data_IF_251226217555
#
_entry.id   IF_251226217555
#
_cell.length_a   1.000
_cell.length_b   1.000
_cell.length_c   1.000
_cell.angle_alpha   90.00
_cell.angle_beta   90.00
_cell.angle_gamma   90.00
#
_symmetry.space_group_name_H-M   'P 1'
#
loop_
_entity.id
_entity.type
_entity.pdbx_description
1 polymer ?
2 polymer ?
3 polymer ?
4 non-polymer ?
5 water ?
#
# COMPACT_ATOMS: atom_id res chain seq x y z
N UNK A 1 2.77 6.74 19.96
CA UNK A 1 2.50 5.32 20.02
C UNK A 1 3.61 4.48 19.41
N UNK A 2 3.24 3.32 18.89
CA UNK A 2 4.20 2.42 18.27
C UNK A 2 4.61 2.95 16.90
N UNK A 3 5.77 2.50 16.44
CA UNK A 3 6.26 2.87 15.11
C UNK A 3 6.82 1.64 14.42
N UNK A 4 6.97 1.73 13.11
CA UNK A 4 7.46 0.62 12.31
C UNK A 4 8.37 1.12 11.21
N UNK A 5 9.32 0.28 10.81
CA UNK A 5 10.10 0.48 9.61
C UNK A 5 9.97 -0.79 8.77
N UNK A 6 9.61 -0.62 7.50
CA UNK A 6 9.33 -1.77 6.64
C UNK A 6 9.92 -1.53 5.26
N UNK A 7 10.53 -2.59 4.72
CA UNK A 7 11.06 -2.58 3.35
C UNK A 7 10.26 -3.59 2.53
N UNK A 8 9.84 -3.16 1.34
CA UNK A 8 9.05 -3.96 0.42
C UNK A 8 9.83 -4.15 -0.87
N UNK A 9 9.89 -5.39 -1.36
CA UNK A 9 10.62 -5.72 -2.57
C UNK A 9 9.72 -6.52 -3.51
N UNK A 10 9.78 -6.18 -4.80
CA UNK A 10 9.06 -6.88 -5.85
C UNK A 10 9.99 -7.12 -7.03
N UNK A 11 10.13 -8.39 -7.43
CA UNK A 11 10.90 -8.77 -8.61
C UNK A 11 9.98 -9.53 -9.56
N UNK A 12 9.89 -9.06 -10.80
CA UNK A 12 8.99 -9.64 -11.81
C UNK A 12 9.83 -10.05 -13.01
N UNK A 13 9.84 -11.35 -13.31
CA UNK A 13 10.62 -11.84 -14.44
C UNK A 13 10.01 -11.36 -15.75
N UNK A 14 10.89 -11.04 -16.71
CA UNK A 14 10.49 -10.55 -18.03
C UNK A 14 11.12 -11.48 -19.06
N UNK A 15 10.45 -12.59 -19.38
CA UNK A 15 11.06 -13.59 -20.27
C UNK A 15 11.36 -13.00 -21.65
N UNK A 16 12.64 -13.02 -22.01
CA UNK A 16 13.06 -12.48 -23.28
C UNK A 16 12.92 -10.97 -23.42
N UNK A 17 12.74 -10.25 -22.32
CA UNK A 17 12.63 -8.80 -22.36
C UNK A 17 13.62 -8.13 -21.40
N UNK A 18 14.72 -8.81 -21.06
CA UNK A 18 15.74 -8.25 -20.21
C UNK A 18 15.71 -8.85 -18.82
N UNK A 19 16.52 -8.23 -17.93
CA UNK A 19 16.54 -8.62 -16.53
C UNK A 19 15.17 -8.36 -15.89
N UNK A 20 14.89 -9.02 -14.77
CA UNK A 20 13.60 -8.81 -14.10
C UNK A 20 13.45 -7.37 -13.61
N UNK A 21 12.23 -6.87 -13.68
CA UNK A 21 11.90 -5.58 -13.09
C UNK A 21 11.96 -5.69 -11.57
N UNK A 22 12.70 -4.77 -10.94
CA UNK A 22 12.91 -4.80 -9.50
C UNK A 22 12.55 -3.43 -8.92
N UNK A 23 11.63 -3.43 -7.94
CA UNK A 23 11.18 -2.21 -7.29
C UNK A 23 11.23 -2.42 -5.78
N UNK A 24 11.96 -1.55 -5.07
CA UNK A 24 12.08 -1.62 -3.62
C UNK A 24 11.65 -0.29 -3.01
N UNK A 25 10.93 -0.37 -1.89
CA UNK A 25 10.40 0.81 -1.21
C UNK A 25 10.59 0.62 0.29
N UNK A 26 11.01 1.68 0.97
CA UNK A 26 11.14 1.69 2.42
C UNK A 26 10.12 2.64 3.04
N UNK A 27 9.51 2.20 4.14
CA UNK A 27 8.52 2.98 4.88
C UNK A 27 8.94 3.12 6.34
N UNK A 28 8.67 4.29 6.90
CA UNK A 28 8.55 4.47 8.35
C UNK A 28 7.08 4.80 8.61
N UNK A 29 6.41 3.94 9.37
CA UNK A 29 4.96 3.98 9.54
C UNK A 29 4.35 3.93 8.14
N UNK A 30 3.45 4.85 7.78
CA UNK A 30 2.87 4.88 6.45
C UNK A 30 3.54 5.91 5.54
N UNK A 31 4.76 6.33 5.88
CA UNK A 31 5.47 7.35 5.12
C UNK A 31 6.63 6.71 4.37
N UNK A 32 6.55 6.73 3.03
CA UNK A 32 7.65 6.25 2.22
C UNK A 32 8.85 7.20 2.34
N UNK A 33 10.04 6.65 2.50
CA UNK A 33 11.22 7.50 2.60
C UNK A 33 12.35 7.14 1.65
N UNK A 34 12.41 5.93 1.10
CA UNK A 34 13.39 5.59 0.07
C UNK A 34 12.72 4.76 -1.01
N UNK A 35 13.36 4.71 -2.17
CA UNK A 35 12.85 3.94 -3.30
C UNK A 35 14.02 3.51 -4.18
N UNK A 36 13.80 2.43 -4.93
CA UNK A 36 14.73 2.02 -5.97
C UNK A 36 13.91 1.36 -7.07
N UNK A 37 14.18 1.75 -8.32
CA UNK A 37 13.55 1.15 -9.49
C UNK A 37 14.64 0.75 -10.46
N UNK A 38 14.65 -0.53 -10.84
CA UNK A 38 15.64 -1.01 -11.80
C UNK A 38 15.50 -0.34 -13.16
N UNK A 39 14.32 0.18 -13.48
CA UNK A 39 14.08 0.84 -14.76
C UNK A 39 14.27 2.35 -14.70
N UNK A 40 14.69 2.89 -13.57
CA UNK A 40 14.92 4.33 -13.46
C UNK A 40 16.34 4.67 -13.86
N UNK A 41 16.56 5.94 -14.18
CA UNK A 41 17.83 6.37 -14.75
C UNK A 41 18.95 6.46 -13.73
N UNK A 42 18.62 6.65 -12.45
CA UNK A 42 19.66 6.88 -11.46
C UNK A 42 20.44 5.61 -11.15
N UNK A 43 19.77 4.47 -11.07
CA UNK A 43 20.35 3.22 -10.59
C UNK A 43 20.93 3.38 -9.19
N UNK A 44 20.33 4.25 -8.38
CA UNK A 44 20.71 4.42 -6.99
C UNK A 44 19.46 4.44 -6.13
N UNK A 45 19.62 4.08 -4.87
CA UNK A 45 18.57 4.30 -3.89
C UNK A 45 18.32 5.80 -3.75
N UNK A 46 17.05 6.19 -3.79
CA UNK A 46 16.71 7.61 -3.85
C UNK A 46 15.87 8.03 -2.64
N UNK A 47 16.05 9.27 -2.17
CA UNK A 47 15.22 9.77 -1.07
C UNK A 47 13.81 10.10 -1.52
N UNK A 48 12.87 9.88 -0.61
CA UNK A 48 11.47 10.18 -0.89
C UNK A 48 10.78 10.88 0.27
N UNK A 49 11.52 11.25 1.30
CA UNK A 49 11.01 12.05 2.42
C UNK A 49 12.05 13.10 2.75
N UNK A 50 11.63 14.26 3.29
CA UNK A 50 12.59 15.34 3.53
C UNK A 50 13.67 14.98 4.53
N UNK A 51 13.32 14.26 5.61
CA UNK A 51 14.26 14.01 6.70
C UNK A 51 15.33 12.97 6.37
N UNK A 52 15.22 12.25 5.26
CA UNK A 52 16.24 11.28 4.89
C UNK A 52 17.31 11.90 3.98
N UNK A 53 17.02 13.05 3.38
CA UNK A 53 17.96 13.68 2.45
C UNK A 53 19.22 14.18 3.13
N UNK A 54 19.19 14.39 4.45
CA UNK A 54 20.38 14.82 5.15
C UNK A 54 21.43 13.72 5.27
N UNK A 55 21.11 12.49 4.89
CA UNK A 55 22.09 11.41 4.95
C UNK A 55 23.19 11.63 3.92
N UNK A 56 24.40 11.22 4.29
CA UNK A 56 25.58 11.49 3.48
C UNK A 56 25.75 10.49 2.36
N UNK A 57 26.69 10.80 1.46
CA UNK A 57 26.92 9.90 0.31
C UNK A 57 27.30 8.48 0.70
N UNK A 58 27.95 8.29 1.86
CA UNK A 58 28.27 6.93 2.27
C UNK A 58 27.01 6.15 2.64
N UNK A 59 25.97 6.84 3.13
CA UNK A 59 24.70 6.18 3.37
C UNK A 59 24.08 5.70 2.06
N UNK A 60 24.02 6.59 1.06
CA UNK A 60 23.41 6.24 -0.22
C UNK A 60 24.26 5.24 -0.98
N UNK A 61 25.57 5.22 -0.74
CA UNK A 61 26.41 4.18 -1.32
C UNK A 61 26.04 2.81 -0.77
N UNK A 62 25.96 2.69 0.56
CA UNK A 62 25.66 1.41 1.17
C UNK A 62 24.26 0.94 0.82
N UNK A 63 23.28 1.85 0.84
CA UNK A 63 21.90 1.48 0.53
C UNK A 63 21.76 1.05 -0.94
N UNK A 64 22.48 1.72 -1.84
CA UNK A 64 22.43 1.33 -3.24
C UNK A 64 23.05 -0.04 -3.46
N UNK A 65 24.19 -0.31 -2.81
CA UNK A 65 24.82 -1.63 -2.96
C UNK A 65 23.94 -2.73 -2.38
N UNK A 66 23.38 -2.49 -1.20
CA UNK A 66 22.59 -3.54 -0.55
C UNK A 66 21.28 -3.80 -1.28
N UNK A 67 20.68 -2.76 -1.88
CA UNK A 67 19.43 -3.00 -2.60
C UNK A 67 19.69 -3.70 -3.92
N UNK A 68 20.84 -3.43 -4.55
CA UNK A 68 21.19 -4.12 -5.79
C UNK A 68 21.50 -5.59 -5.52
N UNK A 69 22.13 -5.89 -4.38
CA UNK A 69 22.39 -7.28 -4.02
C UNK A 69 21.09 -8.04 -3.77
N UNK A 70 20.10 -7.36 -3.18
CA UNK A 70 18.78 -7.98 -3.02
C UNK A 70 18.16 -8.28 -4.38
N UNK A 71 18.34 -7.38 -5.34
CA UNK A 71 17.81 -7.62 -6.68
C UNK A 71 18.51 -8.79 -7.35
N UNK A 72 19.82 -8.95 -7.11
CA UNK A 72 20.55 -10.03 -7.73
C UNK A 72 20.23 -11.37 -7.07
N UNK A 73 19.99 -11.35 -5.76
CA UNK A 73 19.50 -12.55 -5.08
C UNK A 73 18.14 -12.97 -5.61
N UNK A 74 17.25 -12.00 -5.87
CA UNK A 74 15.94 -12.32 -6.42
C UNK A 74 16.03 -12.87 -7.84
N UNK A 75 17.02 -12.43 -8.62
CA UNK A 75 17.24 -13.00 -9.95
C UNK A 75 17.51 -14.49 -9.85
N UNK A 76 18.41 -14.88 -8.94
CA UNK A 76 18.68 -16.31 -8.72
C UNK A 76 17.42 -17.02 -8.30
N UNK A 77 16.71 -16.46 -7.31
CA UNK A 77 15.55 -17.14 -6.74
C UNK A 77 14.42 -17.28 -7.75
N UNK A 78 14.29 -16.35 -8.69
CA UNK A 78 13.27 -16.49 -9.74
C UNK A 78 13.52 -17.75 -10.58
N UNK A 79 14.79 -18.02 -10.90
CA UNK A 79 15.09 -19.23 -11.65
C UNK A 79 15.00 -20.48 -10.80
N UNK A 80 15.40 -20.38 -9.53
CA UNK A 80 15.36 -21.54 -8.65
C UNK A 80 13.92 -21.97 -8.36
N UNK A 81 13.04 -21.01 -8.07
CA UNK A 81 11.66 -21.34 -7.75
C UNK A 81 10.89 -21.80 -8.97
N UNK A 82 11.28 -21.34 -10.16
CA UNK A 82 10.70 -21.88 -11.39
C UNK A 82 10.97 -23.38 -11.49
N UNK A 83 12.15 -23.82 -11.03
CA UNK A 83 12.45 -25.24 -11.03
C UNK A 83 11.71 -26.00 -9.94
N UNK A 84 11.61 -25.41 -8.74
CA UNK A 84 10.89 -26.08 -7.65
C UNK A 84 9.44 -26.35 -8.04
N UNK A 85 8.81 -25.42 -8.75
CA UNK A 85 7.41 -25.53 -9.11
C UNK A 85 7.19 -26.08 -10.52
N UNK A 86 8.25 -26.54 -11.19
CA UNK A 86 8.16 -27.20 -12.49
C UNK A 86 7.39 -26.34 -13.50
N UNK A 87 7.90 -25.12 -13.70
CA UNK A 87 7.27 -24.16 -14.61
C UNK A 87 8.20 -23.87 -15.78
N UNK A 88 7.60 -23.46 -16.89
CA UNK A 88 8.40 -23.18 -18.09
C UNK A 88 9.14 -21.86 -17.94
N UNK A 89 10.18 -21.69 -18.77
CA UNK A 89 10.95 -20.45 -18.80
C UNK A 89 10.25 -19.34 -19.55
N UNK A 90 9.02 -19.56 -20.03
CA UNK A 90 8.32 -18.60 -20.87
C UNK A 90 7.38 -17.67 -20.10
N UNK A 91 6.94 -18.07 -18.91
CA UNK A 91 6.01 -17.25 -18.17
C UNK A 91 6.69 -16.23 -17.27
N UNK A 92 5.94 -15.18 -16.95
CA UNK A 92 6.40 -14.17 -16.00
C UNK A 92 5.95 -14.54 -14.59
N UNK A 93 6.85 -14.41 -13.63
CA UNK A 93 6.58 -14.75 -12.25
C UNK A 93 7.09 -13.64 -11.34
N UNK A 94 6.59 -13.65 -10.10
CA UNK A 94 6.81 -12.56 -9.16
C UNK A 94 7.32 -13.11 -7.83
N UNK A 95 8.37 -12.50 -7.30
CA UNK A 95 8.81 -12.72 -5.92
C UNK A 95 8.61 -11.41 -5.17
N UNK A 96 7.92 -11.48 -4.03
CA UNK A 96 7.70 -10.34 -3.16
C UNK A 96 8.27 -10.64 -1.78
N UNK A 97 8.90 -9.64 -1.17
CA UNK A 97 9.54 -9.78 0.13
C UNK A 97 9.19 -8.55 0.97
N UNK A 98 8.91 -8.78 2.26
CA UNK A 98 8.68 -7.70 3.21
C UNK A 98 9.41 -8.05 4.50
N UNK A 99 10.15 -7.10 5.05
CA UNK A 99 10.72 -7.29 6.37
C UNK A 99 10.81 -5.95 7.09
N UNK A 100 10.94 -6.01 8.41
CA UNK A 100 11.06 -4.80 9.18
C UNK A 100 10.90 -5.07 10.67
N UNK A 101 10.76 -3.98 11.41
CA UNK A 101 10.67 -4.06 12.87
C UNK A 101 9.72 -3.00 13.39
N UNK A 102 9.13 -3.28 14.56
CA UNK A 102 8.30 -2.34 15.27
C UNK A 102 8.95 -1.97 16.60
N UNK A 103 8.76 -0.72 17.02
CA UNK A 103 9.22 -0.24 18.31
C UNK A 103 8.07 0.46 19.02
N UNK A 104 8.17 0.52 20.34
CA UNK A 104 7.20 1.25 21.14
C UNK A 104 7.53 2.72 21.21
N UNK A 105 6.64 3.47 21.87
CA UNK A 105 6.85 4.90 22.01
C UNK A 105 8.12 5.20 22.80
N UNK A 106 8.54 4.28 23.67
CA UNK A 106 9.81 4.42 24.37
C UNK A 106 11.00 3.96 23.55
N UNK A 107 10.78 3.54 22.31
CA UNK A 107 11.85 3.06 21.46
C UNK A 107 12.23 1.60 21.64
N UNK A 108 11.52 0.86 22.49
CA UNK A 108 11.89 -0.51 22.78
C UNK A 108 11.41 -1.44 21.65
N UNK A 109 12.22 -2.46 21.37
CA UNK A 109 11.88 -3.44 20.35
C UNK A 109 10.60 -4.18 20.73
N UNK A 110 9.65 -4.23 19.80
CA UNK A 110 8.42 -4.97 19.98
C UNK A 110 8.37 -6.26 19.16
N UNK A 111 8.73 -6.20 17.88
CA UNK A 111 8.56 -7.35 17.00
C UNK A 111 9.37 -7.12 15.73
N UNK A 112 9.87 -8.23 15.17
CA UNK A 112 10.48 -8.21 13.86
C UNK A 112 9.79 -9.23 12.98
N UNK A 113 9.93 -9.04 11.66
CA UNK A 113 9.25 -9.90 10.73
C UNK A 113 10.00 -9.99 9.41
N UNK A 114 9.78 -11.10 8.72
CA UNK A 114 10.25 -11.27 7.35
C UNK A 114 9.33 -12.29 6.69
N UNK A 115 8.77 -11.93 5.54
CA UNK A 115 7.86 -12.79 4.80
C UNK A 115 8.17 -12.71 3.32
N UNK A 116 8.16 -13.87 2.66
CA UNK A 116 8.44 -13.99 1.24
C UNK A 116 7.25 -14.64 0.53
N UNK A 117 7.04 -14.24 -0.72
CA UNK A 117 5.93 -14.76 -1.50
C UNK A 117 6.42 -15.10 -2.91
N UNK A 118 5.68 -16.00 -3.56
CA UNK A 118 5.93 -16.36 -4.95
C UNK A 118 4.60 -16.35 -5.68
N UNK A 119 4.50 -15.55 -6.74
CA UNK A 119 3.28 -15.40 -7.54
C UNK A 119 2.08 -15.03 -6.66
N UNK A 120 2.31 -14.18 -5.67
CA UNK A 120 1.24 -13.66 -4.84
C UNK A 120 0.75 -14.58 -3.74
N UNK A 121 1.44 -15.68 -3.47
CA UNK A 121 1.08 -16.63 -2.41
C UNK A 121 2.25 -16.81 -1.45
N UNK A 122 1.93 -17.11 -0.19
CA UNK A 122 2.97 -17.34 0.81
C UNK A 122 3.97 -18.37 0.32
N UNK A 123 5.26 -18.08 0.51
CA UNK A 123 6.33 -19.03 0.22
C UNK A 123 7.01 -19.46 1.52
N UNK A 124 7.74 -18.57 2.18
CA UNK A 124 8.35 -18.87 3.46
C UNK A 124 8.29 -17.62 4.34
N UNK A 125 8.22 -17.83 5.65
CA UNK A 125 8.14 -16.71 6.57
C UNK A 125 8.92 -17.03 7.84
N UNK A 126 9.56 -16.00 8.40
CA UNK A 126 10.22 -16.12 9.69
C UNK A 126 9.18 -16.09 10.80
N UNK A 127 9.34 -16.97 11.78
CA UNK A 127 8.41 -16.98 12.90
C UNK A 127 8.72 -15.82 13.84
N UNK A 128 7.72 -15.48 14.66
CA UNK A 128 7.85 -14.31 15.54
C UNK A 128 8.99 -14.47 16.55
N UNK A 129 9.41 -15.70 16.86
CA UNK A 129 10.56 -15.88 17.74
C UNK A 129 11.89 -15.54 17.06
N UNK A 130 11.87 -15.29 15.75
CA UNK A 130 13.06 -14.96 14.96
C UNK A 130 14.11 -16.08 15.00
N UNK A 131 13.68 -17.31 15.28
CA UNK A 131 14.59 -18.44 15.32
C UNK A 131 14.21 -19.57 14.39
N UNK A 132 12.96 -19.65 13.93
CA UNK A 132 12.49 -20.74 13.10
C UNK A 132 11.74 -20.19 11.90
N UNK A 133 11.59 -21.03 10.87
CA UNK A 133 10.93 -20.67 9.63
C UNK A 133 9.66 -21.50 9.45
N UNK A 134 8.70 -20.94 8.73
CA UNK A 134 7.48 -21.66 8.35
C UNK A 134 7.38 -21.65 6.83
N UNK A 135 7.46 -22.84 6.22
CA UNK A 135 7.33 -22.97 4.78
C UNK A 135 5.88 -23.26 4.44
N UNK A 136 5.40 -22.68 3.33
CA UNK A 136 4.00 -22.79 2.99
C UNK A 136 3.66 -24.09 2.26
N UNK A 137 4.63 -24.73 1.62
CA UNK A 137 4.41 -25.97 0.89
C UNK A 137 5.72 -26.75 0.87
N UNK A 138 5.69 -27.91 0.22
CA UNK A 138 6.87 -28.78 0.22
C UNK A 138 8.00 -28.22 -0.64
N UNK A 139 7.67 -27.42 -1.64
CA UNK A 139 8.72 -26.76 -2.42
C UNK A 139 9.49 -25.76 -1.55
N UNK A 140 8.76 -24.91 -0.82
CA UNK A 140 9.43 -23.96 0.07
C UNK A 140 10.18 -24.63 1.20
N UNK A 141 9.86 -25.89 1.51
CA UNK A 141 10.62 -26.62 2.52
C UNK A 141 12.06 -26.83 2.09
N UNK A 142 12.30 -26.92 0.78
CA UNK A 142 13.67 -26.99 0.27
C UNK A 142 14.45 -25.76 0.69
N UNK A 143 13.85 -24.56 0.55
CA UNK A 143 14.52 -23.35 0.99
C UNK A 143 14.75 -23.36 2.50
N UNK A 144 13.76 -23.81 3.26
CA UNK A 144 13.87 -23.82 4.72
C UNK A 144 15.06 -24.66 5.17
N UNK A 145 15.21 -25.87 4.61
CA UNK A 145 16.34 -26.71 4.99
C UNK A 145 17.66 -26.06 4.65
N UNK A 146 17.72 -25.34 3.53
CA UNK A 146 18.94 -24.63 3.15
C UNK A 146 19.22 -23.46 4.09
N UNK A 147 18.17 -22.78 4.55
CA UNK A 147 18.35 -21.66 5.47
C UNK A 147 18.60 -22.12 6.90
N UNK A 148 18.00 -23.24 7.29
CA UNK A 148 18.29 -23.81 8.61
C UNK A 148 19.75 -24.25 8.71
N UNK A 149 20.27 -24.83 7.62
CA UNK A 149 21.66 -25.29 7.64
C UNK A 149 22.63 -24.11 7.67
N UNK A 150 22.36 -23.07 6.87
CA UNK A 150 23.21 -21.89 6.81
C UNK A 150 23.01 -20.96 8.00
N UNK A 151 22.10 -21.29 8.92
CA UNK A 151 21.81 -20.46 10.09
C UNK A 151 21.45 -19.03 9.68
N UNK A 152 20.63 -18.92 8.63
CA UNK A 152 20.22 -17.61 8.14
C UNK A 152 19.41 -16.84 9.18
N UNK A 153 18.63 -17.55 10.02
CA UNK A 153 17.79 -16.85 10.98
C UNK A 153 18.61 -16.06 12.00
N UNK A 154 19.83 -16.53 12.32
CA UNK A 154 20.65 -15.86 13.31
C UNK A 154 21.13 -14.49 12.81
N UNK A 155 21.65 -14.44 11.59
CA UNK A 155 22.08 -13.14 11.05
C UNK A 155 20.90 -12.21 10.84
N UNK A 156 19.80 -12.75 10.34
CA UNK A 156 18.61 -11.93 10.11
C UNK A 156 18.05 -11.40 11.42
N UNK A 157 18.07 -12.22 12.47
CA UNK A 157 17.60 -11.76 13.77
C UNK A 157 18.46 -10.61 14.29
N UNK A 158 19.78 -10.71 14.10
CA UNK A 158 20.68 -9.65 14.55
C UNK A 158 20.30 -8.31 13.92
N UNK A 159 19.82 -8.35 12.68
CA UNK A 159 19.33 -7.14 12.02
C UNK A 159 17.95 -6.73 12.54
N UNK A 160 17.01 -7.69 12.57
CA UNK A 160 15.62 -7.34 12.83
C UNK A 160 15.40 -6.80 14.24
N UNK A 161 16.08 -7.37 15.24
CA UNK A 161 15.94 -6.87 16.60
C UNK A 161 17.14 -6.02 17.04
N UNK A 162 18.09 -5.76 16.15
CA UNK A 162 19.24 -4.92 16.48
C UNK A 162 19.39 -3.73 15.56
N UNK A 163 19.98 -3.96 14.38
CA UNK A 163 20.25 -2.85 13.46
C UNK A 163 18.98 -2.17 12.98
N UNK A 164 17.93 -2.96 12.68
CA UNK A 164 16.67 -2.36 12.24
C UNK A 164 16.15 -1.36 13.27
N UNK A 165 16.13 -1.76 14.54
CA UNK A 165 15.68 -0.87 15.60
C UNK A 165 16.59 0.35 15.70
N UNK A 166 17.90 0.16 15.56
CA UNK A 166 18.85 1.27 15.62
C UNK A 166 18.51 2.35 14.60
N UNK A 167 18.32 1.96 13.35
CA UNK A 167 18.07 2.95 12.31
C UNK A 167 16.68 3.56 12.45
N UNK A 168 15.68 2.75 12.84
CA UNK A 168 14.33 3.30 13.03
C UNK A 168 14.31 4.37 14.10
N UNK A 169 15.04 4.15 15.21
CA UNK A 169 15.14 5.18 16.24
C UNK A 169 15.76 6.45 15.69
N UNK A 170 16.81 6.31 14.87
CA UNK A 170 17.45 7.49 14.31
C UNK A 170 16.51 8.23 13.35
N UNK A 171 15.75 7.49 12.54
CA UNK A 171 14.83 8.12 11.61
C UNK A 171 13.72 8.87 12.35
N UNK A 172 13.18 8.26 13.42
CA UNK A 172 12.13 8.90 14.20
C UNK A 172 12.62 10.22 14.81
N UNK A 173 13.90 10.30 15.17
CA UNK A 173 14.43 11.54 15.71
C UNK A 173 14.74 12.55 14.60
N UNK A 174 15.32 12.07 13.49
CA UNK A 174 15.63 12.97 12.38
C UNK A 174 14.37 13.55 11.74
N UNK A 175 13.26 12.82 11.78
CA UNK A 175 12.04 13.30 11.18
C UNK A 175 10.92 13.58 12.18
N UNK A 176 11.29 13.86 13.43
CA UNK A 176 10.28 14.05 14.47
C UNK A 176 9.33 15.20 14.16
N UNK A 177 9.82 16.25 13.51
CA UNK A 177 8.98 17.43 13.28
C UNK A 177 7.94 17.18 12.20
N UNK A 178 8.34 16.58 11.08
CA UNK A 178 7.48 16.43 9.92
C UNK A 178 6.91 15.03 9.75
N UNK A 179 7.29 14.08 10.60
CA UNK A 179 6.66 12.77 10.54
C UNK A 179 5.18 12.92 10.85
N UNK A 180 4.34 12.37 9.97
CA UNK A 180 2.90 12.50 10.10
C UNK A 180 2.44 12.02 11.47
N UNK A 181 1.94 12.95 12.29
CA UNK A 181 1.43 12.62 13.61
C UNK A 181 0.02 12.06 13.48
N UNK A 182 -0.62 11.81 14.60
CA UNK A 182 -2.00 11.35 14.58
C UNK A 182 -2.89 12.54 14.24
N UNK A 183 -3.28 12.66 12.96
CA UNK A 183 -4.21 13.71 12.55
C UNK A 183 -5.63 13.17 12.63
N UNK A 184 -6.51 13.82 13.39
CA UNK A 184 -7.84 13.24 13.61
C UNK A 184 -8.67 13.29 12.34
N UNK A 185 -9.63 12.38 12.19
CA UNK A 185 -10.46 12.38 10.98
C UNK A 185 -11.53 13.47 11.04
N UNK A 186 -11.63 14.26 9.97
CA UNK A 186 -12.77 15.15 9.78
C UNK A 186 -13.94 14.33 9.26
N UNK A 187 -15.08 14.42 9.96
CA UNK A 187 -16.24 13.58 9.67
C UNK A 187 -17.43 14.42 9.23
N UNK A 188 -18.25 13.84 8.38
CA UNK A 188 -19.53 14.42 7.98
C UNK A 188 -20.34 13.33 7.31
N UNK A 189 -21.60 13.65 6.98
CA UNK A 189 -22.51 12.70 6.35
C UNK A 189 -23.20 13.37 5.17
N UNK A 190 -23.54 12.56 4.16
CA UNK A 190 -24.25 13.04 3.00
C UNK A 190 -25.44 12.13 2.70
N UNK A 191 -26.40 12.68 1.96
CA UNK A 191 -27.69 12.06 1.71
C UNK A 191 -28.00 12.16 0.23
N UNK A 192 -28.26 11.03 -0.42
CA UNK A 192 -28.40 10.95 -1.87
C UNK A 192 -29.61 10.12 -2.24
N UNK A 193 -30.74 10.75 -2.57
CA UNK A 193 -31.90 9.98 -3.03
C UNK A 193 -31.57 9.14 -4.25
N UNK A 194 -31.99 7.88 -4.22
CA UNK A 194 -31.85 7.02 -5.38
C UNK A 194 -33.21 6.77 -6.05
N UNK A 195 -34.30 7.11 -5.37
CA UNK A 195 -35.65 7.03 -5.91
C UNK A 195 -36.52 7.97 -5.08
N UNK A 196 -37.84 7.90 -5.29
CA UNK A 196 -38.76 8.65 -4.45
C UNK A 196 -38.89 8.05 -3.06
N UNK A 197 -38.43 6.81 -2.86
CA UNK A 197 -38.70 6.06 -1.65
C UNK A 197 -37.45 5.62 -0.91
N UNK A 198 -36.27 5.71 -1.50
CA UNK A 198 -35.04 5.30 -0.84
C UNK A 198 -33.95 6.35 -1.07
N UNK A 199 -32.94 6.31 -0.21
CA UNK A 199 -31.84 7.26 -0.28
C UNK A 199 -30.57 6.61 0.25
N UNK A 200 -29.43 7.08 -0.25
CA UNK A 200 -28.12 6.60 0.18
C UNK A 200 -27.54 7.55 1.22
N UNK A 201 -27.29 7.03 2.42
CA UNK A 201 -26.60 7.76 3.48
C UNK A 201 -25.14 7.36 3.47
N UNK A 202 -24.25 8.33 3.25
CA UNK A 202 -22.82 8.07 3.17
C UNK A 202 -22.12 8.79 4.32
N UNK A 203 -21.23 8.07 4.99
CA UNK A 203 -20.51 8.56 6.16
C UNK A 203 -19.04 8.74 5.79
N UNK A 204 -18.52 9.96 5.97
CA UNK A 204 -17.21 10.31 5.47
C UNK A 204 -16.19 10.50 6.60
N UNK A 205 -14.94 10.19 6.29
CA UNK A 205 -13.80 10.45 7.16
C UNK A 205 -12.62 10.85 6.28
N UNK A 206 -12.09 12.06 6.49
CA UNK A 206 -11.10 12.64 5.61
C UNK A 206 -9.89 13.17 6.39
N UNK A 207 -8.75 13.21 5.70
CA UNK A 207 -7.57 13.87 6.21
C UNK A 207 -7.00 13.29 7.49
N UNK A 208 -7.10 11.98 7.68
CA UNK A 208 -6.63 11.36 8.91
C UNK A 208 -5.33 10.58 8.68
N UNK A 209 -4.57 10.40 9.75
CA UNK A 209 -3.32 9.68 9.76
C UNK A 209 -3.17 9.21 11.20
N UNK A 210 -2.80 7.95 11.43
CA UNK A 210 -2.47 6.91 10.44
C UNK A 210 -3.68 6.35 9.71
N UNK A 211 -3.49 5.34 8.86
CA UNK A 211 -4.55 4.83 8.01
C UNK A 211 -5.59 3.98 8.75
N UNK A 212 -5.21 3.35 9.85
CA UNK A 212 -6.14 2.49 10.58
C UNK A 212 -7.37 3.28 11.05
N UNK A 213 -8.55 2.75 10.77
CA UNK A 213 -9.81 3.40 11.14
C UNK A 213 -10.93 2.37 11.06
N UNK A 214 -12.02 2.62 11.81
CA UNK A 214 -13.18 1.74 11.81
C UNK A 214 -14.44 2.58 11.60
N UNK A 215 -15.23 2.22 10.58
CA UNK A 215 -16.50 2.88 10.28
C UNK A 215 -17.58 1.81 10.24
N UNK A 216 -18.63 1.97 11.04
CA UNK A 216 -19.72 1.01 11.10
C UNK A 216 -21.06 1.73 11.11
N UNK A 217 -22.08 1.01 10.66
CA UNK A 217 -23.45 1.52 10.60
C UNK A 217 -24.35 0.65 11.48
N UNK A 218 -25.15 1.30 12.32
CA UNK A 218 -26.14 0.61 13.14
C UNK A 218 -27.53 1.11 12.79
N UNK A 219 -28.49 0.19 12.78
CA UNK A 219 -29.92 0.53 12.60
C UNK A 219 -30.65 0.10 13.86
N UNK A 220 -30.93 1.06 14.74
CA UNK A 220 -31.59 0.80 16.02
C UNK A 220 -30.85 -0.28 16.81
N UNK A 221 -29.58 -0.02 17.04
CA UNK A 221 -28.73 -0.97 17.76
C UNK A 221 -28.15 -2.09 16.92
N UNK A 222 -28.96 -2.71 16.07
CA UNK A 222 -28.52 -3.83 15.27
C UNK A 222 -27.52 -3.38 14.21
N UNK A 223 -26.74 -4.34 13.72
CA UNK A 223 -25.69 -4.09 12.75
C UNK A 223 -26.13 -4.49 11.34
N UNK A 224 -25.47 -3.90 10.35
CA UNK A 224 -25.85 -4.11 8.95
C UNK A 224 -24.60 -4.09 8.07
N UNK A 225 -23.58 -4.87 8.44
CA UNK A 225 -22.40 -4.98 7.59
C UNK A 225 -22.73 -5.59 6.23
N UNK A 226 -23.87 -6.26 6.12
CA UNK A 226 -24.26 -6.90 4.87
C UNK A 226 -24.73 -5.86 3.86
N UNK A 227 -25.62 -4.96 4.27
CA UNK A 227 -26.16 -3.93 3.39
C UNK A 227 -25.30 -2.67 3.36
N UNK A 228 -24.17 -2.67 4.06
CA UNK A 228 -23.26 -1.53 4.05
C UNK A 228 -22.25 -1.68 2.93
N UNK A 229 -21.96 -0.59 2.25
CA UNK A 229 -20.87 -0.54 1.27
C UNK A 229 -19.69 0.19 1.89
N UNK A 230 -18.56 -0.50 2.00
CA UNK A 230 -17.36 0.02 2.63
C UNK A 230 -16.24 0.00 1.60
N UNK A 231 -15.71 1.17 1.25
CA UNK A 231 -14.59 1.27 0.34
C UNK A 231 -13.29 1.11 1.12
N UNK A 232 -12.26 0.63 0.42
CA UNK A 232 -10.94 0.52 1.03
C UNK A 232 -10.39 1.90 1.35
N UNK A 233 -9.67 1.99 2.47
CA UNK A 233 -9.03 3.25 2.83
C UNK A 233 -8.05 3.67 1.72
N UNK A 234 -8.07 4.95 1.39
CA UNK A 234 -7.35 5.42 0.22
C UNK A 234 -6.48 6.61 0.57
N UNK A 235 -5.33 6.76 -0.07
CA UNK A 235 -4.46 7.91 0.19
C UNK A 235 -4.98 9.17 -0.47
N UNK A 236 -4.91 10.29 0.26
CA UNK A 236 -5.27 11.57 -0.33
C UNK A 236 -4.17 12.10 -1.25
N UNK A 237 -2.93 11.64 -1.08
CA UNK A 237 -1.81 12.10 -1.85
C UNK A 237 -0.94 13.13 -1.15
N UNK A 238 -1.39 13.64 -0.01
CA UNK A 238 -0.64 14.63 0.75
C UNK A 238 -0.01 14.06 2.02
N UNK A 239 -0.25 12.78 2.30
CA UNK A 239 0.19 12.14 3.52
C UNK A 239 -0.94 11.68 4.41
N UNK A 240 -2.18 12.06 4.12
CA UNK A 240 -3.35 11.67 4.88
C UNK A 240 -4.20 10.70 4.07
N UNK A 241 -5.27 10.20 4.71
CA UNK A 241 -6.08 9.14 4.13
C UNK A 241 -7.57 9.53 4.15
N UNK A 242 -8.37 8.73 3.45
CA UNK A 242 -9.80 8.96 3.32
C UNK A 242 -10.52 7.62 3.29
N UNK A 243 -11.81 7.64 3.67
CA UNK A 243 -12.64 6.44 3.67
C UNK A 243 -14.10 6.86 3.84
N UNK A 244 -15.01 6.11 3.21
CA UNK A 244 -16.43 6.32 3.45
C UNK A 244 -17.16 4.98 3.52
N UNK A 245 -18.35 5.02 4.11
CA UNK A 245 -19.26 3.88 4.22
C UNK A 245 -20.67 4.36 3.95
N UNK A 246 -21.45 3.56 3.22
CA UNK A 246 -22.78 3.95 2.80
C UNK A 246 -23.80 2.85 3.06
N UNK A 247 -25.04 3.25 3.30
CA UNK A 247 -26.17 2.35 3.51
C UNK A 247 -27.38 2.93 2.79
N UNK A 248 -28.17 2.06 2.16
CA UNK A 248 -29.40 2.46 1.51
C UNK A 248 -30.55 2.30 2.49
N UNK A 249 -31.28 3.40 2.74
CA UNK A 249 -32.32 3.42 3.77
C UNK A 249 -33.65 3.86 3.17
N UNK A 250 -34.77 3.45 3.75
CA UNK A 250 -36.07 3.93 3.26
C UNK A 250 -36.27 5.39 3.61
N UNK A 251 -36.83 6.14 2.66
CA UNK A 251 -37.07 7.56 2.85
C UNK A 251 -38.01 7.78 4.04
N UNK A 252 -37.55 8.56 5.02
CA UNK A 252 -38.31 8.84 6.22
C UNK A 252 -37.77 8.16 7.47
N UNK A 253 -36.89 7.17 7.31
CA UNK A 253 -36.33 6.43 8.43
C UNK A 253 -34.84 6.71 8.62
N UNK A 254 -34.36 7.87 8.13
CA UNK A 254 -32.93 8.15 8.22
C UNK A 254 -32.48 8.29 9.67
N UNK A 255 -33.35 8.79 10.55
CA UNK A 255 -32.98 8.98 11.95
C UNK A 255 -32.71 7.66 12.66
N UNK A 256 -33.12 6.53 12.09
CA UNK A 256 -32.92 5.22 12.68
C UNK A 256 -31.53 4.64 12.40
N UNK A 257 -30.62 5.43 11.84
CA UNK A 257 -29.30 4.94 11.47
C UNK A 257 -28.23 5.83 12.07
N UNK A 258 -27.15 5.22 12.54
CA UNK A 258 -26.02 5.93 13.13
C UNK A 258 -24.72 5.40 12.57
N UNK A 259 -23.82 6.32 12.22
CA UNK A 259 -22.46 5.99 11.81
C UNK A 259 -21.52 6.18 12.98
N UNK A 260 -20.49 5.32 13.06
CA UNK A 260 -19.56 5.32 14.16
C UNK A 260 -18.13 5.33 13.62
N UNK A 261 -17.30 6.22 14.15
CA UNK A 261 -15.94 6.45 13.66
C UNK A 261 -14.96 6.20 14.79
N UNK A 262 -13.84 5.56 14.46
CA UNK A 262 -12.82 5.23 15.46
C UNK A 262 -11.44 5.46 14.87
N UNK A 263 -10.65 6.29 15.53
CA UNK A 263 -9.29 6.61 15.12
C UNK A 263 -8.48 6.81 16.40
N UNK A 264 -7.17 6.95 16.23
CA UNK A 264 -6.30 7.17 17.38
C UNK A 264 -6.25 8.64 17.80
N UNK A 265 -6.68 9.55 16.93
CA UNK A 265 -6.79 10.96 17.25
C UNK A 265 -8.15 11.35 17.79
N UNK A 266 -9.01 10.39 18.08
CA UNK A 266 -10.33 10.66 18.61
C UNK A 266 -10.37 10.30 20.09
N UNK A 267 -10.56 11.28 20.98
CA UNK A 267 -10.66 10.94 22.41
C UNK A 267 -11.75 9.93 22.70
N UNK A 268 -12.90 10.06 22.06
CA UNK A 268 -14.01 9.14 22.19
C UNK A 268 -14.52 8.78 20.80
N UNK A 269 -15.16 7.62 20.65
CA UNK A 269 -15.72 7.24 19.34
C UNK A 269 -16.80 8.21 18.88
N UNK A 270 -16.54 8.93 17.79
CA UNK A 270 -17.54 9.82 17.22
C UNK A 270 -18.73 9.01 16.71
N UNK A 271 -19.92 9.60 16.86
CA UNK A 271 -21.15 8.99 16.36
C UNK A 271 -21.98 10.06 15.67
N UNK A 272 -22.47 9.75 14.47
CA UNK A 272 -23.14 10.72 13.62
C UNK A 272 -24.52 10.24 13.24
N UNK A 273 -25.43 11.19 12.99
CA UNK A 273 -26.78 10.90 12.56
C UNK A 273 -27.21 12.00 11.60
N UNK A 274 -27.97 11.63 10.57
CA UNK A 274 -28.34 12.59 9.54
C UNK A 274 -29.28 13.67 10.07
N UNK B 2 -5.20 -16.95 -8.36
CA UNK B 2 -3.87 -16.78 -8.94
C UNK B 2 -3.73 -15.37 -9.49
N UNK B 3 -4.76 -14.89 -10.18
CA UNK B 3 -4.80 -13.54 -10.73
C UNK B 3 -6.00 -12.81 -10.14
N UNK B 4 -5.76 -11.59 -9.64
CA UNK B 4 -6.77 -10.83 -8.94
C UNK B 4 -6.99 -9.50 -9.66
N UNK B 5 -8.26 -9.14 -9.86
CA UNK B 5 -8.60 -7.96 -10.63
C UNK B 5 -8.54 -6.70 -9.76
N UNK B 6 -8.14 -5.57 -10.35
CA UNK B 6 -7.96 -4.35 -9.54
C UNK B 6 -9.28 -3.73 -9.09
N UNK B 7 -9.25 -3.16 -7.89
CA UNK B 7 -10.32 -2.29 -7.41
C UNK B 7 -9.91 -0.85 -7.73
N UNK B 8 -10.85 -0.07 -8.26
CA UNK B 8 -10.57 1.26 -8.77
C UNK B 8 -11.39 2.26 -7.99
N UNK B 9 -10.72 3.30 -7.48
CA UNK B 9 -11.38 4.45 -6.89
C UNK B 9 -10.82 5.71 -7.53
N UNK B 10 -11.70 6.56 -8.05
CA UNK B 10 -11.32 7.86 -8.59
C UNK B 10 -11.95 8.93 -7.72
N UNK B 11 -11.16 9.92 -7.33
CA UNK B 11 -11.57 10.89 -6.31
C UNK B 11 -10.58 12.04 -6.31
N UNK B 12 -10.95 13.10 -5.58
CA UNK B 12 -10.12 14.27 -5.42
C UNK B 12 -9.52 14.28 -4.02
N UNK B 13 -8.38 14.97 -3.88
CA UNK B 13 -7.73 15.08 -2.58
C UNK B 13 -8.55 15.95 -1.63
N UNK B 14 -8.88 17.16 -2.05
CA UNK B 14 -9.66 18.09 -1.27
C UNK B 14 -11.09 18.16 -1.80
N UNK B 15 -12.05 18.60 -0.98
CA UNK B 15 -13.42 18.74 -1.47
C UNK B 15 -13.47 19.58 -2.74
N UNK B 16 -14.17 19.06 -3.75
CA UNK B 16 -14.17 19.70 -5.06
C UNK B 16 -14.88 21.04 -5.01
N UNK B 17 -14.28 22.03 -5.68
CA UNK B 17 -14.87 23.36 -5.83
C UNK B 17 -14.43 23.91 -7.17
N UNK B 18 -15.38 24.12 -8.07
CA UNK B 18 -15.06 24.48 -9.45
C UNK B 18 -14.32 25.81 -9.50
N UNK B 19 -13.27 25.85 -10.34
CA UNK B 19 -12.39 26.98 -10.43
C UNK B 19 -11.17 26.92 -9.55
N UNK B 20 -11.17 26.03 -8.55
CA UNK B 20 -10.08 25.92 -7.58
C UNK B 20 -9.20 24.73 -7.92
N UNK B 21 -7.88 24.97 -7.94
CA UNK B 21 -6.95 23.89 -8.22
C UNK B 21 -7.08 22.80 -7.16
N UNK B 22 -7.04 21.55 -7.62
CA UNK B 22 -7.19 20.38 -6.75
C UNK B 22 -6.28 19.29 -7.30
N UNK B 23 -6.44 18.07 -6.78
CA UNK B 23 -5.68 16.93 -7.27
C UNK B 23 -6.63 15.77 -7.57
N UNK B 24 -6.54 15.24 -8.78
CA UNK B 24 -7.36 14.11 -9.21
C UNK B 24 -6.59 12.82 -8.96
N UNK B 25 -7.18 11.91 -8.19
CA UNK B 25 -6.54 10.66 -7.81
C UNK B 25 -7.26 9.46 -8.42
N UNK B 26 -6.50 8.47 -8.84
CA UNK B 26 -7.04 7.17 -9.22
C UNK B 26 -6.25 6.12 -8.43
N UNK B 27 -6.88 5.57 -7.39
CA UNK B 27 -6.26 4.59 -6.52
C UNK B 27 -6.67 3.20 -6.98
N UNK B 28 -5.68 2.41 -7.41
CA UNK B 28 -5.91 1.05 -7.89
C UNK B 28 -5.26 0.08 -6.91
N UNK B 29 -6.02 -0.90 -6.44
CA UNK B 29 -5.56 -1.76 -5.36
C UNK B 29 -6.08 -3.17 -5.54
N UNK B 30 -5.47 -4.10 -4.79
CA UNK B 30 -5.96 -5.46 -4.73
C UNK B 30 -5.72 -6.31 -5.96
N UNK B 31 -4.78 -5.95 -6.82
CA UNK B 31 -4.59 -6.65 -8.07
C UNK B 31 -3.31 -7.47 -8.07
N UNK B 32 -3.27 -8.42 -8.99
CA UNK B 32 -2.16 -9.34 -9.18
C UNK B 32 -2.37 -10.04 -10.51
N UNK B 33 -1.35 -10.13 -11.38
CA UNK B 33 0.04 -9.65 -11.22
C UNK B 33 0.21 -8.14 -11.27
N UNK B 34 1.46 -7.66 -11.24
CA UNK B 34 1.72 -6.23 -11.02
C UNK B 34 1.59 -5.38 -12.27
N UNK B 35 1.76 -5.97 -13.45
CA UNK B 35 1.67 -5.21 -14.70
C UNK B 35 0.26 -4.61 -14.83
N UNK B 36 0.21 -3.29 -15.02
CA UNK B 36 -1.07 -2.59 -15.11
C UNK B 36 -0.88 -1.29 -15.90
N UNK B 37 -1.93 -0.87 -16.59
CA UNK B 37 -1.95 0.40 -17.31
C UNK B 37 -3.06 1.25 -16.72
N UNK B 38 -2.70 2.47 -16.29
CA UNK B 38 -3.65 3.39 -15.69
C UNK B 38 -3.48 4.75 -16.38
N UNK B 39 -4.56 5.26 -16.97
CA UNK B 39 -4.56 6.57 -17.60
C UNK B 39 -5.69 7.40 -17.00
N UNK B 40 -5.39 8.66 -16.71
CA UNK B 40 -6.42 9.62 -16.33
C UNK B 40 -6.92 10.32 -17.59
N UNK B 41 -8.24 10.57 -17.64
CA UNK B 41 -8.88 11.07 -18.84
C UNK B 41 -9.62 12.36 -18.54
N UNK B 42 -9.49 13.32 -19.45
CA UNK B 42 -10.26 14.56 -19.41
C UNK B 42 -11.10 14.62 -20.68
N UNK B 43 -12.43 14.55 -20.51
CA UNK B 43 -13.36 14.55 -21.65
C UNK B 43 -12.99 13.46 -22.66
N UNK B 44 -12.53 12.32 -22.15
CA UNK B 44 -12.21 11.18 -22.98
C UNK B 44 -10.78 11.09 -23.46
N UNK B 45 -9.97 12.13 -23.26
CA UNK B 45 -8.61 12.17 -23.76
C UNK B 45 -7.61 12.06 -22.61
N UNK B 46 -6.51 11.36 -22.85
CA UNK B 46 -5.55 11.02 -21.81
C UNK B 46 -4.75 12.25 -21.38
N UNK B 47 -4.80 12.57 -20.09
CA UNK B 47 -3.92 13.58 -19.52
C UNK B 47 -2.48 13.09 -19.62
N UNK B 48 -1.60 13.96 -20.11
CA UNK B 48 -0.26 13.50 -20.47
C UNK B 48 0.72 13.52 -19.31
N UNK B 49 0.66 14.52 -18.44
CA UNK B 49 1.58 14.60 -17.30
C UNK B 49 0.84 14.05 -16.08
N UNK B 50 0.93 12.73 -15.90
CA UNK B 50 0.34 12.04 -14.77
C UNK B 50 1.44 11.29 -14.04
N UNK B 51 1.53 11.49 -12.73
CA UNK B 51 2.50 10.81 -11.90
C UNK B 51 1.84 9.67 -11.12
N UNK B 52 2.67 8.74 -10.66
CA UNK B 52 2.18 7.60 -9.91
C UNK B 52 3.15 7.25 -8.79
N UNK B 53 2.63 6.59 -7.76
CA UNK B 53 3.43 6.17 -6.63
C UNK B 53 4.30 4.97 -7.01
N UNK B 54 5.22 4.61 -6.11
CA UNK B 54 6.04 3.42 -6.31
C UNK B 54 5.27 2.18 -5.90
N UNK B 55 5.41 1.12 -6.71
CA UNK B 55 4.66 -0.11 -6.49
C UNK B 55 4.89 -0.67 -5.09
N UNK B 56 3.79 -1.00 -4.41
CA UNK B 56 3.83 -1.65 -3.11
C UNK B 56 2.69 -2.66 -3.05
N UNK B 57 2.60 -3.38 -1.94
CA UNK B 57 1.58 -4.41 -1.81
C UNK B 57 1.09 -4.49 -0.37
N UNK B 58 -0.04 -5.18 -0.21
CA UNK B 58 -0.71 -5.34 1.07
C UNK B 58 -0.32 -6.66 1.73
N UNK B 59 -0.94 -6.96 2.86
CA UNK B 59 -0.62 -8.20 3.59
C UNK B 59 -0.97 -9.44 2.78
N UNK B 60 -2.05 -9.38 1.99
CA UNK B 60 -2.40 -10.52 1.16
C UNK B 60 -1.58 -10.60 -0.12
N UNK B 61 -0.54 -9.78 -0.25
CA UNK B 61 0.42 -9.72 -1.36
C UNK B 61 -0.15 -9.02 -2.60
N UNK B 62 -1.41 -8.59 -2.59
CA UNK B 62 -1.94 -7.86 -3.74
C UNK B 62 -1.36 -6.46 -3.78
N UNK B 63 -1.20 -5.94 -5.00
CA UNK B 63 -0.52 -4.68 -5.25
C UNK B 63 -1.49 -3.49 -5.16
N UNK B 64 -0.91 -2.30 -4.99
CA UNK B 64 -1.69 -1.07 -5.06
C UNK B 64 -0.80 0.05 -5.58
N UNK B 65 -1.44 1.01 -6.25
CA UNK B 65 -0.79 2.16 -6.87
C UNK B 65 -1.73 3.36 -6.81
N UNK B 66 -1.13 4.54 -6.69
CA UNK B 66 -1.86 5.82 -6.75
C UNK B 66 -1.36 6.62 -7.95
N UNK B 67 -2.24 6.87 -8.91
CA UNK B 67 -1.97 7.78 -10.01
C UNK B 67 -2.64 9.11 -9.73
N UNK B 68 -1.94 10.21 -10.01
CA UNK B 68 -2.45 11.50 -9.61
C UNK B 68 -1.96 12.59 -10.56
N UNK B 69 -2.77 13.65 -10.68
CA UNK B 69 -2.39 14.83 -11.45
C UNK B 69 -3.17 16.01 -10.92
N UNK B 70 -2.59 17.19 -11.05
CA UNK B 70 -3.26 18.41 -10.66
C UNK B 70 -4.29 18.78 -11.72
N UNK B 71 -5.52 19.07 -11.29
CA UNK B 71 -6.56 19.48 -12.20
C UNK B 71 -7.35 20.62 -11.57
N UNK B 72 -7.82 21.53 -12.41
CA UNK B 72 -8.71 22.60 -11.99
C UNK B 72 -10.12 22.26 -12.44
N UNK B 73 -10.96 21.70 -11.57
CA UNK B 73 -12.26 21.19 -12.02
C UNK B 73 -13.17 22.29 -12.52
N UNK B 74 -13.72 22.10 -13.71
CA UNK B 74 -14.83 22.89 -14.22
C UNK B 74 -16.05 21.97 -14.29
N UNK B 75 -17.22 22.51 -13.96
CA UNK B 75 -18.42 21.69 -13.85
C UNK B 75 -18.79 21.02 -15.16
N UNK B 76 -18.33 21.54 -16.29
CA UNK B 76 -18.60 20.89 -17.58
C UNK B 76 -17.60 19.78 -17.89
N UNK B 77 -16.38 19.87 -17.39
CA UNK B 77 -15.36 18.88 -17.71
C UNK B 77 -15.67 17.55 -17.03
N UNK B 78 -15.52 16.47 -17.79
CA UNK B 78 -15.73 15.11 -17.29
C UNK B 78 -14.37 14.44 -17.13
N UNK B 79 -14.15 13.83 -15.97
CA UNK B 79 -12.91 13.16 -15.66
C UNK B 79 -13.17 11.69 -15.35
N UNK B 80 -12.21 10.85 -15.69
CA UNK B 80 -12.35 9.41 -15.49
C UNK B 80 -10.98 8.79 -15.39
N UNK B 81 -10.94 7.57 -14.85
CA UNK B 81 -9.75 6.75 -14.79
C UNK B 81 -9.95 5.52 -15.66
N UNK B 82 -8.97 5.22 -16.51
CA UNK B 82 -9.03 4.06 -17.39
C UNK B 82 -7.91 3.09 -17.01
N UNK B 83 -8.29 1.84 -16.76
CA UNK B 83 -7.37 0.84 -16.23
C UNK B 83 -7.43 -0.40 -17.11
N UNK B 84 -6.27 -0.92 -17.50
CA UNK B 84 -6.17 -2.16 -18.24
C UNK B 84 -5.32 -3.15 -17.45
N UNK B 85 -5.81 -4.38 -17.33
CA UNK B 85 -5.14 -5.42 -16.57
C UNK B 85 -5.43 -6.76 -17.24
N UNK B 86 -4.58 -7.76 -16.97
CA UNK B 86 -4.76 -9.05 -17.61
C UNK B 86 -6.11 -9.66 -17.26
N UNK B 87 -6.63 -9.37 -16.07
CA UNK B 87 -7.93 -9.88 -15.66
C UNK B 87 -9.08 -9.24 -16.42
N UNK B 88 -8.82 -8.18 -17.18
CA UNK B 88 -9.85 -7.42 -17.87
C UNK B 88 -9.85 -7.77 -19.36
N UNK B 89 -11.04 -7.94 -19.92
CA UNK B 89 -11.18 -8.11 -21.37
C UNK B 89 -11.11 -6.75 -22.07
N UNK B 90 -11.99 -5.84 -21.68
CA UNK B 90 -12.00 -4.45 -22.08
C UNK B 90 -11.49 -3.58 -20.94
N UNK B 91 -10.77 -2.50 -21.26
CA UNK B 91 -10.32 -1.58 -20.21
C UNK B 91 -11.50 -1.00 -19.44
N UNK B 92 -11.35 -0.92 -18.12
CA UNK B 92 -12.40 -0.41 -17.25
C UNK B 92 -12.25 1.09 -17.11
N UNK B 93 -13.36 1.82 -17.28
CA UNK B 93 -13.37 3.26 -17.12
C UNK B 93 -14.29 3.59 -15.94
N UNK B 94 -13.75 4.27 -14.94
CA UNK B 94 -14.51 4.72 -13.79
C UNK B 94 -14.55 6.24 -13.82
N UNK B 95 -15.75 6.80 -13.95
CA UNK B 95 -15.91 8.24 -13.98
C UNK B 95 -15.80 8.83 -12.59
N UNK B 96 -15.30 10.06 -12.51
CA UNK B 96 -15.17 10.76 -11.24
C UNK B 96 -16.53 11.29 -10.81
N UNK B 97 -16.98 10.88 -9.64
CA UNK B 97 -18.23 11.37 -9.04
C UNK B 97 -17.87 12.13 -7.76
N UNK B 98 -18.44 13.33 -7.61
CA UNK B 98 -18.13 14.18 -6.47
C UNK B 98 -18.66 13.63 -5.15
N UNK B 99 -19.66 12.76 -5.19
CA UNK B 99 -20.26 12.20 -3.99
C UNK B 99 -19.64 10.88 -3.56
N UNK B 100 -18.49 10.50 -4.14
CA UNK B 100 -17.84 9.24 -3.80
C UNK B 100 -16.32 9.39 -3.69
N UNK C 1 17.69 1.65 7.38
CA UNK C 1 18.71 1.09 6.50
C UNK C 1 18.44 -0.39 6.21
N UNK C 2 18.79 -0.81 4.99
CA UNK C 2 18.54 -2.17 4.53
C UNK C 2 19.39 -3.19 5.27
N UNK C 3 18.96 -4.44 5.20
CA UNK C 3 19.78 -5.55 5.66
C UNK C 3 20.83 -5.88 4.61
N UNK C 4 22.04 -6.17 5.06
CA UNK C 4 23.12 -6.48 4.14
C UNK C 4 23.46 -7.96 4.04
N UNK C 5 22.45 -8.81 4.22
CA UNK C 5 22.69 -10.25 4.20
C UNK C 5 21.80 -11.01 3.24
N UNK C 7 20.78 -14.82 1.63
CA UNK C 7 20.95 -16.21 1.26
C UNK C 7 19.95 -16.60 0.18
N UNK C 8 20.43 -17.20 -0.90
CA UNK C 8 19.57 -17.60 -1.99
C UNK C 8 18.61 -18.70 -1.55
N UNK C 9 17.52 -18.83 -2.29
CA UNK C 9 16.47 -19.79 -1.96
C UNK C 9 16.77 -21.18 -2.54
#
# INVERSE_FOLDING_TARGET
GSHSMRYFFTSVSRPGRGEPRFIAVGYVDDTQFVRFDSDAASQRMEPRAPWIEQEGPEYWDQETRNVKAQSQTDRVDLGTLRGYYNQSEAGSHTIQIMYGCDVGSDGRFLRGYRQDAYDGKDYIALNEDLRSWTAADMAAQITKRKWEAAHEAEQLRAYLDGTCVEWLRRYLENGKETLQRTDPPKTHMTHHPISDHEATLRCWALGFYPAEITLTWQRDGEDQTQDTELVETRPAGDGTFQKWAAVVVPSGEEQRYTCHVQHEGLPKPLTLRW
MIQRTPKIQVYSRHPAENGKSNFLNCYVSGFHPSDIEVDLLKNGERIEKVEHSDLSFSKDWSFYLLYYTEFTPTEKDEYACRVNHVTLSQPKIVKWDRDM
ALHGGXTTK
#
